data_IF_108659869064
#
_entry.id   IF_108659869064
#
_cell.length_a   1.000
_cell.length_b   1.000
_cell.length_c   1.000
_cell.angle_alpha   90.00
_cell.angle_beta   90.00
_cell.angle_gamma   90.00
#
_symmetry.space_group_name_H-M   'P 1'
#
loop_
_entity.id
_entity.type
_entity.pdbx_description
1 polymer ?
#
# COMPACT_ATOMS: atom_id res chain seq x y z
N UNK A 1 -3.05 4.40 33.50
CA UNK A 1 -3.68 4.09 32.06
C UNK A 1 -2.71 4.94 31.29
N UNK A 2 -1.82 4.72 30.09
CA UNK A 2 -1.88 5.76 29.03
C UNK A 2 -2.98 5.78 27.96
N UNK A 3 -3.33 6.84 27.52
CA UNK A 3 -4.54 7.16 26.18
C UNK A 3 -3.51 8.40 25.36
N UNK A 4 -3.32 7.98 24.20
CA UNK A 4 -3.10 8.67 23.45
C UNK A 4 -4.06 8.77 22.33
N UNK A 5 -4.67 10.34 22.45
CA UNK A 5 -6.01 10.70 21.86
C UNK A 5 -5.46 10.65 19.93
N UNK A 6 -4.58 11.05 19.41
CA UNK A 6 -4.36 10.83 18.47
C UNK A 6 -3.03 9.97 17.71
N UNK A 7 -2.77 9.67 16.91
CA UNK A 7 -2.05 8.40 16.70
C UNK A 7 -0.53 9.64 15.82
N UNK A 8 -0.72 10.42 15.70
CA UNK A 8 0.08 11.80 14.98
C UNK A 8 0.65 12.36 16.69
N UNK A 9 0.37 12.17 17.82
CA UNK A 9 0.92 12.64 18.78
C UNK A 9 1.83 11.31 19.61
N UNK A 10 1.65 10.37 19.00
CA UNK A 10 2.58 8.91 19.69
C UNK A 10 4.03 9.35 20.42
N UNK A 11 4.63 10.17 19.06
CA UNK A 11 6.19 9.98 19.38
C UNK A 11 6.21 11.17 20.75
N UNK A 12 5.63 11.70 21.11
CA UNK A 12 5.64 12.45 22.29
C UNK A 12 5.38 11.46 23.40
N UNK A 13 4.17 10.51 23.51
CA UNK A 13 4.70 9.41 24.08
C UNK A 13 5.85 8.53 24.55
N UNK A 14 6.51 8.56 23.37
CA UNK A 14 7.19 7.21 23.77
C UNK A 14 8.40 7.29 24.36
N UNK A 15 8.92 8.05 25.17
CA UNK A 15 9.58 7.95 26.10
C UNK A 15 8.80 6.74 27.68
N UNK A 16 7.60 7.44 27.94
CA UNK A 16 6.68 6.49 28.83
C UNK A 16 6.15 4.84 28.76
N UNK A 17 6.20 4.70 26.68
CA UNK A 17 5.60 3.60 26.25
C UNK A 17 6.93 2.40 26.23
N UNK A 18 8.45 2.92 26.27
CA UNK A 18 9.78 2.31 26.83
C UNK A 18 9.77 2.02 27.88
N UNK A 19 9.19 2.97 28.66
CA UNK A 19 9.81 2.64 30.53
C UNK A 19 8.57 1.63 30.93
N UNK A 20 7.14 1.52 30.31
CA UNK A 20 6.11 0.63 30.42
C UNK A 20 6.55 -0.90 29.69
N UNK A 21 8.19 -1.30 29.45
CA UNK A 21 8.86 -2.12 27.98
C UNK A 21 7.26 -2.58 27.11
N UNK A 22 6.47 -1.57 26.57
CA UNK A 22 5.79 -1.44 25.44
C UNK A 22 6.10 -1.71 24.24
N UNK A 23 5.53 -2.86 23.61
CA UNK A 23 5.88 -3.15 21.97
C UNK A 23 4.89 -2.70 21.02
N UNK A 24 4.89 -1.69 20.52
CA UNK A 24 4.03 -1.75 19.15
C UNK A 24 3.69 -2.68 18.52
N UNK A 25 2.31 -3.07 18.32
CA UNK A 25 1.90 -3.85 16.69
C UNK A 25 1.32 -2.84 16.24
N UNK A 26 1.69 -2.47 14.97
CA UNK A 26 1.22 -1.80 13.67
C UNK A 26 0.08 -2.33 12.91
N UNK A 27 -0.77 -1.43 12.33
CA UNK A 27 -1.96 -1.81 11.43
C UNK A 27 -1.75 -0.53 10.52
N UNK A 28 -2.83 -0.81 9.17
CA UNK A 28 -2.49 -0.04 8.48
C UNK A 28 -3.19 1.75 7.89
N UNK A 29 -4.13 1.53 9.35
CA UNK A 29 -4.16 3.21 9.09
C UNK A 29 -3.33 4.12 10.19
N UNK A 30 -2.06 3.28 11.43
CA UNK A 30 -1.41 3.75 11.74
C UNK A 30 0.09 4.34 11.07
N UNK A 31 0.35 4.02 9.95
CA UNK A 31 1.19 4.48 8.83
C UNK A 31 0.47 5.50 7.66
N UNK A 32 -0.85 5.43 7.74
CA UNK A 32 -1.91 6.65 7.17
C UNK A 32 -1.10 8.00 8.03
N UNK A 33 -1.79 7.54 9.15
CA UNK A 33 -1.78 8.93 10.07
C UNK A 33 -0.50 9.45 10.50
N UNK A 34 0.38 8.81 10.84
CA UNK A 34 1.77 8.90 11.04
C UNK A 34 2.77 9.74 9.80
N UNK A 35 2.64 8.90 8.96
CA UNK A 35 3.11 8.84 7.49
C UNK A 35 4.85 8.07 7.47
N UNK A 36 5.14 7.27 6.62
CA UNK A 36 5.97 6.58 6.70
C UNK A 36 7.54 6.62 7.30
N UNK A 37 7.96 8.08 7.10
CA UNK A 37 9.40 8.53 7.55
C UNK A 37 8.87 8.49 9.26
N UNK A 38 8.12 9.24 9.84
CA UNK A 38 7.75 9.56 11.01
C UNK A 38 7.65 7.92 11.84
N UNK A 39 7.02 6.95 11.23
CA UNK A 39 7.00 5.88 11.60
C UNK A 39 8.03 5.56 12.21
N UNK A 40 8.93 4.89 10.84
CA UNK A 40 10.23 4.60 10.26
C UNK A 40 11.11 4.90 11.89
N UNK A 41 11.35 6.24 12.20
CA UNK A 41 11.95 7.20 12.86
C UNK A 41 11.22 7.00 14.56
N UNK A 42 10.35 6.42 14.92
CA UNK A 42 9.51 6.24 15.99
C UNK A 42 10.66 5.23 16.95
N UNK A 43 10.58 6.05 18.08
CA UNK A 43 11.70 5.65 19.18
C UNK A 43 10.84 4.51 19.85
N UNK A 44 9.74 3.73 19.46
CA UNK A 44 8.98 2.24 20.53
C UNK A 44 9.61 1.14 19.79
N UNK A 45 9.80 0.03 20.94
CA UNK A 45 9.79 -1.29 19.71
C UNK A 45 9.05 -1.33 19.07
N UNK A 46 8.51 -2.26 17.80
CA UNK A 46 7.81 -1.82 16.98
C UNK A 46 7.96 -3.78 16.59
N UNK A 47 6.22 -4.32 16.73
CA UNK A 47 6.34 -6.16 16.30
C UNK A 47 6.49 -5.92 14.65
N UNK A 48 7.32 -6.60 14.18
CA UNK A 48 7.81 -6.60 12.64
C UNK A 48 9.14 -6.10 12.09
N UNK A 49 9.08 -5.53 10.63
CA UNK A 49 9.89 -4.90 9.84
C UNK A 49 9.59 -3.43 9.94
N UNK A 50 10.04 -2.74 10.19
CA UNK A 50 9.93 -1.30 10.05
C UNK A 50 10.79 -0.81 8.74
N UNK A 51 10.99 -1.65 7.64
CA UNK A 51 12.03 -1.16 6.56
C UNK A 51 11.01 -1.27 5.37
N UNK A 52 9.41 -2.37 5.68
CA UNK A 52 8.56 -2.45 5.04
C UNK A 52 7.28 -1.41 4.52
N UNK A 53 7.41 -1.27 5.20
CA UNK A 53 6.49 0.52 5.23
C UNK A 53 7.17 1.22 4.03
N UNK A 54 8.59 1.28 3.75
CA UNK A 54 9.12 2.06 2.54
C UNK A 54 8.79 1.42 1.40
N UNK A 55 8.31 0.13 1.34
CA UNK A 55 8.13 -1.15 0.42
C UNK A 55 6.62 -0.68 -0.03
N UNK A 56 5.88 -0.95 0.81
CA UNK A 56 4.24 -1.13 0.45
C UNK A 56 3.84 0.83 0.29
N UNK A 57 4.46 1.42 0.52
CA UNK A 57 3.51 2.98 0.24
C UNK A 57 4.38 3.68 -1.25
N UNK A 58 5.22 2.96 -2.01
CA UNK A 58 5.36 3.30 -2.70
C UNK A 58 5.03 2.08 -3.99
N UNK A 59 4.49 2.37 -4.88
CA UNK A 59 3.63 1.24 -5.80
C UNK A 59 4.68 0.72 -6.98
N UNK A 60 5.72 1.23 -7.48
CA UNK A 60 6.80 0.95 -7.77
C UNK A 60 7.65 -0.26 -7.15
N UNK A 61 8.16 0.09 -5.96
CA UNK A 61 9.23 -0.71 -5.14
C UNK A 61 7.69 -1.66 -4.77
N UNK A 62 6.79 -2.16 -4.40
CA UNK A 62 5.85 -2.82 -4.43
C UNK A 62 5.81 -3.35 -5.80
N UNK A 63 5.43 -3.06 -6.88
CA UNK A 63 5.45 -3.37 -7.54
C UNK A 63 6.91 -4.89 -7.95
N UNK A 64 8.13 -4.06 -8.10
CA UNK A 64 9.30 -4.74 -8.04
C UNK A 64 9.54 -6.13 -6.81
N UNK A 65 8.83 -5.76 -5.81
CA UNK A 65 8.64 -6.75 -5.00
C UNK A 65 7.82 -7.61 -4.99
N UNK A 66 6.57 -7.66 -5.28
CA UNK A 66 5.63 -8.67 -5.51
C UNK A 66 6.10 -9.23 -7.57
N UNK A 67 6.69 -8.66 -8.49
CA UNK A 67 7.21 -9.31 -9.65
C UNK A 67 8.80 -10.42 -9.25
N UNK A 68 9.58 -10.13 -8.15
CA UNK A 68 10.67 -10.40 -8.26
C UNK A 68 10.46 -11.34 -7.23
N UNK A 69 8.86 -11.77 -6.17
CA UNK A 69 8.72 -12.98 -5.47
C UNK A 69 7.60 -13.73 -6.51
N UNK A 70 8.00 -13.67 -7.69
CA UNK A 70 7.00 -14.60 -8.71
C UNK A 70 5.64 -14.57 -8.55
N UNK A 71 5.28 -13.40 -8.08
CA UNK A 71 3.69 -12.85 -7.86
C UNK A 71 2.87 -12.06 -9.21
N UNK A 72 2.55 -13.00 -9.69
CA UNK A 72 1.84 -12.96 -11.24
C UNK A 72 1.11 -11.16 -10.59
N UNK A 73 1.38 -10.48 -11.45
CA UNK A 73 0.65 -9.06 -11.38
C UNK A 73 0.04 -8.86 -12.54
N UNK A 74 -1.11 -8.02 -12.71
CA UNK A 74 -1.58 -7.59 -13.73
C UNK A 74 -0.45 -6.48 -14.89
N UNK A 75 -1.03 -6.75 -15.78
CA UNK A 75 -0.09 -6.09 -17.04
C UNK A 75 -0.46 -4.72 -16.90
N UNK A 76 0.66 -3.80 -17.27
CA UNK A 76 0.93 -2.44 -17.53
C UNK A 76 0.46 -2.24 -18.83
N UNK A 77 0.15 -0.81 -19.20
CA UNK A 77 0.41 -0.33 -20.37
C UNK A 77 0.76 1.09 -20.56
N UNK A 78 1.99 1.73 -21.19
CA UNK A 78 2.77 2.60 -20.96
C UNK A 78 1.93 3.42 -21.35
N UNK A 79 0.94 3.41 -22.79
CA UNK A 79 0.35 4.23 -23.56
C UNK A 79 -1.41 3.45 -23.55
N UNK A 80 -2.19 4.60 -24.10
CA UNK A 80 -3.60 3.98 -24.21
C UNK A 80 -3.77 3.40 -25.34
N UNK A 81 -3.01 3.94 -26.65
CA UNK A 81 -3.00 3.60 -27.79
C UNK A 81 -2.75 1.94 -27.72
N UNK A 82 -1.87 1.37 -26.71
CA UNK A 82 -1.44 -0.15 -26.34
C UNK A 82 -2.49 -1.36 -26.19
N UNK A 83 -3.48 -0.73 -25.90
CA UNK A 83 -4.24 -1.47 -24.72
C UNK A 83 -5.11 -2.29 -25.75
N UNK A 84 -5.22 -3.51 -25.66
CA UNK A 84 -6.00 -4.82 -26.39
C UNK A 84 -6.69 -5.26 -26.14
N UNK A 85 -7.22 -5.41 -24.72
CA UNK A 85 -7.49 -5.86 -23.81
C UNK A 85 -8.75 -4.89 -22.49
N UNK A 86 -9.82 -5.62 -21.46
CA UNK A 86 -10.00 -4.72 -20.98
C UNK A 86 -8.81 -3.91 -19.73
N UNK A 87 -9.27 -2.96 -19.25
CA UNK A 87 -8.06 -1.94 -18.44
C UNK A 87 -9.12 -1.32 -17.47
N UNK A 88 -8.29 -1.07 -16.35
CA UNK A 88 -8.43 0.06 -15.57
C UNK A 88 -7.89 1.04 -15.29
N UNK A 89 -8.15 2.06 -15.24
CA UNK A 89 -6.96 3.41 -15.34
C UNK A 89 -7.00 3.93 -13.76
N UNK A 90 -6.34 3.78 -13.45
CA UNK A 90 -5.92 4.31 -11.79
C UNK A 90 -5.00 5.87 -11.46
N UNK A 91 -5.39 7.34 -11.25
CA UNK A 91 -4.75 8.15 -10.72
C UNK A 91 -4.02 7.72 -9.68
N UNK A 92 -3.01 8.65 -9.72
CA UNK A 92 -1.55 8.69 -8.52
C UNK A 92 -2.62 9.15 -7.33
N UNK A 93 -2.55 9.15 -6.11
CA UNK A 93 -3.09 9.11 -4.79
C UNK A 93 -4.81 8.96 -4.45
N UNK A 94 -5.27 8.07 -5.41
CA UNK A 94 -6.43 7.96 -5.01
C UNK A 94 -6.54 7.00 -4.49
N UNK A 95 -7.50 7.18 -3.46
CA UNK A 95 -7.66 6.96 -1.81
C UNK A 95 -8.83 5.88 -2.69
N UNK A 96 -9.25 4.83 -2.06
CA UNK A 96 -10.39 3.75 -1.98
C UNK A 96 -11.08 3.80 -3.32
N UNK A 97 -10.27 3.90 -4.23
CA UNK A 97 -10.91 3.24 -5.89
C UNK A 97 -11.65 4.36 -6.18
N UNK A 98 -11.07 6.01 -5.68
CA UNK A 98 -12.06 7.02 -5.92
C UNK A 98 -11.41 7.46 -7.57
N UNK A 99 -11.85 7.59 -8.80
CA UNK A 99 -11.65 8.15 -9.86
C UNK A 99 -10.83 7.06 -10.79
N UNK A 100 -10.98 6.08 -10.82
CA UNK A 100 -11.01 4.82 -11.34
C UNK A 100 -12.48 4.95 -12.81
N UNK A 101 -11.25 4.70 -13.78
CA UNK A 101 -11.88 4.63 -15.42
C UNK A 101 -11.95 3.01 -15.47
N UNK A 102 -12.65 2.40 -16.14
CA UNK A 102 -12.85 1.19 -16.71
C UNK A 102 -13.40 1.13 -18.66
N UNK A 103 -11.74 0.73 -19.15
CA UNK A 103 -12.27 0.55 -20.45
C UNK A 103 -12.34 -0.89 -21.25
N UNK A 104 -12.80 -1.09 -22.18
CA UNK A 104 -12.99 -2.61 -22.09
C UNK A 104 -12.35 -2.75 -23.70
N UNK A 105 -11.34 -1.24 -24.37
CA UNK A 105 -10.74 -1.89 -25.24
C UNK A 105 -10.20 -0.28 -25.49
N UNK A 106 -9.63 0.10 -26.65
CA UNK A 106 -8.82 1.00 -26.88
C UNK A 106 -10.04 2.06 -27.38
N UNK A 107 -11.44 1.77 -28.16
CA UNK A 107 -12.31 2.89 -28.23
C UNK A 107 -12.71 3.56 -27.14
N UNK A 108 -13.18 3.07 -26.06
CA UNK A 108 -13.44 3.33 -24.94
C UNK A 108 -12.89 4.06 -24.39
N UNK A 109 -11.23 4.40 -24.35
CA UNK A 109 -10.41 5.29 -24.36
C UNK A 109 -10.42 6.83 -24.74
N UNK A 110 -11.11 7.14 -25.91
CA UNK A 110 -11.24 8.63 -26.02
C UNK A 110 -12.31 9.08 -25.38
N UNK A 111 -13.20 8.54 -23.86
CA UNK A 111 -14.06 9.18 -23.06
C UNK A 111 -13.41 9.23 -22.00
N UNK A 112 -11.54 9.35 -21.72
CA UNK A 112 -11.15 9.19 -21.09
C UNK A 112 -10.05 10.27 -20.90
N UNK A 113 -10.54 11.75 -20.53
CA UNK A 113 -9.51 12.61 -20.33
C UNK A 113 -8.75 12.97 -18.93
N UNK A 114 -7.54 12.78 -18.64
CA UNK A 114 -6.49 12.41 -17.61
C UNK A 114 -6.68 13.78 -17.19
N UNK A 115 -7.12 14.51 -15.68
CA UNK A 115 -6.94 15.45 -15.30
C UNK A 115 -5.10 15.59 -14.27
N UNK A 116 -4.81 14.42 -14.46
CA UNK A 116 -3.53 14.12 -13.40
C UNK A 116 -2.44 12.78 -13.91
N UNK A 117 -1.67 12.37 -13.31
CA UNK A 117 -1.08 11.40 -13.70
C UNK A 117 -1.73 10.43 -13.04
N UNK A 118 -1.26 9.29 -13.87
CA UNK A 118 -2.22 7.57 -14.01
C UNK A 118 -1.32 6.47 -14.00
N UNK A 119 -2.06 5.70 -13.77
CA UNK A 119 -1.39 3.79 -14.32
C UNK A 119 -2.78 3.35 -15.36
N UNK A 120 -1.90 2.55 -16.53
CA UNK A 120 -3.62 1.99 -17.00
C UNK A 120 -2.68 0.07 -16.57
N UNK A 121 -3.95 -0.32 -15.97
CA UNK A 121 -3.83 -1.44 -15.41
C UNK A 121 -4.43 -2.42 -16.58
N UNK A 122 -4.63 -3.89 -16.56
CA UNK A 122 -5.15 -4.70 -17.22
C UNK A 122 -6.53 -5.26 -15.96
N UNK A 123 -7.61 -5.03 -16.62
CA UNK A 123 -8.98 -5.46 -15.63
C UNK A 123 -8.61 -7.19 -15.87
N UNK A 124 -8.45 -7.31 -14.35
CA UNK A 124 -8.57 -8.90 -14.27
C UNK A 124 -9.95 -9.40 -13.79
N UNK A 125 -10.46 -10.05 -14.75
CA UNK A 125 -11.90 -10.83 -14.11
C UNK A 125 -11.72 -11.51 -13.65
N UNK A 126 -12.49 -11.70 -12.11
CA UNK A 126 -12.73 -12.79 -10.88
C UNK A 126 -12.97 -12.40 -9.88
N UNK A 127 -13.22 -13.07 -8.89
CA UNK A 127 -13.50 -13.11 -7.60
C UNK A 127 -12.48 -12.65 -6.75
N UNK A 128 -12.39 -11.35 -5.61
CA UNK A 128 -12.30 -10.89 -5.26
C UNK A 128 -11.32 -12.23 -3.84
N UNK A 129 -10.25 -12.07 -3.85
CA UNK A 129 -10.14 -12.79 -2.39
C UNK A 129 -9.09 -11.83 -1.64
N UNK A 130 -8.94 -11.92 -0.33
CA UNK A 130 -8.07 -11.06 0.56
C UNK A 130 -7.36 -12.13 1.64
N UNK A 131 -6.59 -12.53 1.25
CA UNK A 131 -5.57 -14.10 2.24
C UNK A 131 -4.93 -13.32 3.24
N UNK A 132 -4.70 -13.41 4.15
CA UNK A 132 -4.51 -13.24 5.56
C UNK A 132 -3.06 -14.05 6.17
N UNK A 133 -2.02 -13.68 5.84
CA UNK A 133 -0.68 -14.59 5.87
C UNK A 133 -0.22 -14.20 7.68
N UNK A 134 0.50 -15.19 8.70
CA UNK A 134 1.34 -14.68 9.69
C UNK A 134 2.07 -15.88 9.37
N UNK A 135 3.66 -14.66 9.25
CA UNK A 135 4.71 -15.48 9.10
C UNK A 135 5.64 -15.71 10.29
N UNK A 136 5.64 -16.51 10.78
CA UNK A 136 6.70 -16.66 12.40
C UNK A 136 8.43 -17.08 11.98
N UNK A 137 9.50 -16.21 12.35
CA UNK A 137 10.31 -16.31 12.07
C UNK A 137 11.01 -17.37 12.90
N UNK A 138 10.38 -17.50 14.18
CA UNK A 138 10.91 -18.63 14.88
C UNK A 138 10.49 -20.06 14.52
N UNK A 139 11.40 -20.30 13.93
CA UNK A 139 11.85 -21.57 13.46
C UNK A 139 12.03 -23.31 14.71
N UNK A 140 12.33 -22.40 15.76
CA UNK A 140 12.46 -23.61 16.29
C UNK A 140 11.30 -24.69 17.47
N UNK A 141 10.73 -25.67 16.47
CA UNK A 141 9.93 -26.26 17.28
C UNK A 141 11.60 -27.31 16.98
#
# INVERSE_FOLDING_TARGET
FLSVPKVSELPNSAAALREEGAILIPHGSFVEYLGPERFVALDVPVFGNRAVIGWESDRRKERDWLESAGVLMPLRFEELRDIDRPVIIKYYGAKGGKGFFLAKNRADTEAFHPTGPYVIQEYVLGTRYYVHFFYSPLSDR
#
